data_IF_783219092954
#
_entry.id   IF_783219092954
#
_cell.length_a   1.000
_cell.length_b   1.000
_cell.length_c   1.000
_cell.angle_alpha   90.00
_cell.angle_beta   90.00
_cell.angle_gamma   90.00
#
_symmetry.space_group_name_H-M   'P 1'
#
loop_
_entity.id
_entity.type
_entity.pdbx_description
1 polymer ?
#
# COMPACT_ATOMS: atom_id res chain seq x y z
N UNK A 1 -10.13 -38.45 -11.29
CA UNK A 1 -10.02 -38.71 -9.63
C UNK A 1 -10.78 -38.22 -9.06
N UNK A 2 -11.85 -39.07 -8.12
CA UNK A 2 -12.90 -39.00 -7.55
C UNK A 2 -12.01 -38.68 -5.77
N UNK A 3 -12.64 -37.53 -5.28
CA UNK A 3 -12.35 -37.14 -4.11
C UNK A 3 -13.18 -37.41 -3.08
N UNK A 4 -13.42 -38.87 -3.04
CA UNK A 4 -14.25 -39.09 -2.05
C UNK A 4 -13.81 -39.86 -0.99
N UNK A 5 -12.73 -40.10 -0.76
CA UNK A 5 -11.49 -40.28 0.88
C UNK A 5 -11.70 -39.38 1.43
N UNK A 6 -11.83 -37.81 1.39
CA UNK A 6 -11.32 -36.70 2.00
C UNK A 6 -12.94 -36.60 3.00
N UNK A 7 -13.93 -36.47 2.94
CA UNK A 7 -15.03 -37.00 3.73
C UNK A 7 -14.84 -37.86 4.64
N UNK A 8 -13.94 -39.05 4.98
CA UNK A 8 -13.82 -40.14 5.59
C UNK A 8 -12.83 -39.40 6.56
N UNK A 9 -11.82 -38.75 6.07
CA UNK A 9 -10.39 -38.41 7.20
C UNK A 9 -11.46 -38.04 8.52
N UNK A 10 -10.42 -37.76 9.60
CA UNK A 10 -10.94 -37.02 10.78
C UNK A 10 -11.15 -35.60 10.56
N UNK A 11 -11.74 -34.97 11.41
CA UNK A 11 -12.09 -33.83 11.50
C UNK A 11 -10.78 -33.08 11.17
N UNK A 12 -9.69 -33.16 12.11
CA UNK A 12 -8.50 -32.54 12.75
C UNK A 12 -7.43 -32.96 10.99
N UNK A 13 -7.52 -33.84 10.81
CA UNK A 13 -6.75 -33.81 9.33
C UNK A 13 -6.88 -33.20 8.38
N UNK A 14 -8.64 -33.56 8.10
CA UNK A 14 -9.50 -32.21 7.29
C UNK A 14 -8.87 -30.85 7.54
N UNK A 15 -9.22 -30.53 8.69
CA UNK A 15 -8.63 -29.13 8.91
C UNK A 15 -7.15 -29.14 8.85
N UNK A 16 -6.39 -29.72 9.17
CA UNK A 16 -4.89 -29.12 8.77
C UNK A 16 -4.75 -29.13 7.20
N UNK A 17 -5.27 -29.82 6.75
CA UNK A 17 -5.45 -29.97 5.18
C UNK A 17 -6.07 -28.97 4.40
N UNK A 18 -6.94 -28.50 4.96
CA UNK A 18 -7.68 -26.64 4.43
C UNK A 18 -6.62 -25.51 5.26
N UNK A 19 -5.83 -26.06 6.07
CA UNK A 19 -5.09 -24.91 6.69
C UNK A 19 -3.83 -24.71 6.03
N UNK A 20 -3.09 -26.16 5.34
CA UNK A 20 -1.93 -25.92 4.08
C UNK A 20 -2.44 -25.33 2.98
N UNK A 21 -4.30 -25.68 2.38
CA UNK A 21 -4.55 -24.93 1.30
C UNK A 21 -4.75 -23.06 1.26
N UNK A 22 -5.19 -22.89 2.60
CA UNK A 22 -4.56 -21.07 2.59
C UNK A 22 -3.81 -20.61 1.76
N UNK A 23 -3.97 -19.34 1.53
CA UNK A 23 -3.04 -18.71 0.70
C UNK A 23 -2.12 -18.18 1.27
N UNK A 24 -0.55 -18.37 0.56
CA UNK A 24 0.25 -17.50 1.29
C UNK A 24 0.23 -15.97 1.61
N UNK A 25 0.68 -15.18 2.31
CA UNK A 25 0.35 -13.97 3.20
C UNK A 25 0.98 -13.46 1.82
N UNK A 26 0.47 -12.39 1.38
CA UNK A 26 0.78 -11.11 0.23
C UNK A 26 0.76 -10.00 0.46
N UNK A 27 1.73 -9.13 0.01
CA UNK A 27 2.12 -7.50 0.52
C UNK A 27 0.66 -6.57 -0.17
N UNK A 28 0.13 -5.70 0.89
CA UNK A 28 -1.02 -5.09 0.90
C UNK A 28 -0.77 -3.78 1.19
N UNK A 29 -1.66 -2.66 0.66
CA UNK A 29 -1.61 -1.58 1.27
C UNK A 29 -2.34 -1.41 2.70
N UNK A 30 -1.65 -1.06 3.66
CA UNK A 30 -2.17 -0.57 5.02
C UNK A 30 -2.90 0.95 4.92
N UNK A 31 -3.38 1.59 4.73
CA UNK A 31 -4.28 3.11 4.67
C UNK A 31 -4.33 3.10 6.29
N UNK A 32 -3.78 4.22 6.87
CA UNK A 32 -4.07 4.63 8.20
C UNK A 32 -5.40 5.05 8.62
N UNK A 33 -6.13 5.03 9.26
CA UNK A 33 -7.38 4.92 9.11
C UNK A 33 -7.12 6.99 9.87
N UNK A 34 -8.28 7.43 10.05
CA UNK A 34 -8.57 8.61 10.56
C UNK A 34 -8.50 8.99 12.16
N UNK A 35 -8.70 7.89 12.60
CA UNK A 35 -9.01 7.70 14.10
C UNK A 35 -8.24 6.59 14.84
N UNK A 36 -6.93 6.40 13.90
CA UNK A 36 -5.87 5.76 14.43
C UNK A 36 -5.24 6.16 15.64
N UNK A 37 -5.99 5.50 16.97
CA UNK A 37 -5.30 5.86 18.12
C UNK A 37 -3.62 4.86 18.90
N UNK A 38 -3.91 3.75 18.40
CA UNK A 38 -2.97 3.01 18.44
C UNK A 38 -2.46 2.21 16.96
N UNK A 39 -0.92 1.67 17.05
CA UNK A 39 -0.25 1.09 16.18
C UNK A 39 -0.97 -0.37 16.09
N UNK A 40 -1.73 -1.14 17.31
CA UNK A 40 -2.81 -2.49 16.89
C UNK A 40 -3.88 -1.86 16.11
N UNK A 41 -4.04 -0.47 15.82
CA UNK A 41 -5.22 -0.49 14.89
C UNK A 41 -5.11 -0.43 13.50
N UNK A 42 -3.87 -0.24 13.08
CA UNK A 42 -3.73 -0.62 11.69
C UNK A 42 -3.98 -2.08 10.94
N UNK A 43 -4.81 -1.89 10.69
CA UNK A 43 -5.09 -3.33 9.58
C UNK A 43 -5.07 -3.00 8.13
N UNK A 44 -4.91 -4.06 7.55
CA UNK A 44 -4.67 -4.53 6.82
C UNK A 44 -5.92 -5.45 5.89
N UNK A 45 -6.79 -4.67 4.87
CA UNK A 45 -7.60 -5.65 4.40
C UNK A 45 -7.19 -6.47 3.15
N UNK A 46 -7.44 -7.90 3.33
CA UNK A 46 -6.97 -9.11 2.67
C UNK A 46 -7.74 -9.46 1.08
N UNK A 47 -7.47 -10.55 0.77
CA UNK A 47 -8.28 -11.20 -0.41
C UNK A 47 -8.94 -12.06 0.54
N UNK A 48 -10.27 -12.36 -0.30
CA UNK A 48 -11.05 -13.62 0.71
C UNK A 48 -10.32 -15.25 0.07
N UNK A 49 -9.60 -15.71 0.53
CA UNK A 49 -9.40 -16.85 -0.23
C UNK A 49 -10.03 -18.11 -0.91
N UNK A 50 -9.48 -18.46 -1.71
CA UNK A 50 -10.47 -19.38 -2.61
C UNK A 50 -10.88 -20.07 -2.08
N UNK A 51 -10.61 -20.77 -0.76
CA UNK A 51 -11.28 -21.66 0.11
C UNK A 51 -12.51 -21.55 0.41
N UNK A 52 -12.94 -20.19 0.52
CA UNK A 52 -14.46 -20.01 0.88
C UNK A 52 -15.28 -20.52 -0.62
N UNK A 53 -15.12 -20.15 -2.01
CA UNK A 53 -15.97 -20.65 -2.76
C UNK A 53 -15.70 -22.31 -2.89
N UNK A 54 -14.57 -23.03 -2.23
CA UNK A 54 -14.91 -24.47 -3.02
C UNK A 54 -15.89 -25.32 -2.36
N UNK A 55 -16.16 -24.99 -0.78
CA UNK A 55 -17.42 -26.02 -0.62
C UNK A 55 -17.90 -25.72 0.98
N UNK A 56 -18.78 -26.28 1.51
CA UNK A 56 -19.68 -25.37 2.46
C UNK A 56 -18.76 -25.75 3.86
N UNK A 57 -17.97 -27.25 4.08
CA UNK A 57 -16.66 -27.48 4.49
C UNK A 57 -15.54 -25.97 4.85
N UNK A 58 -15.08 -26.51 3.42
CA UNK A 58 -14.28 -25.13 3.52
C UNK A 58 -14.20 -23.51 3.98
N UNK A 59 -15.45 -23.51 3.45
CA UNK A 59 -16.05 -21.93 3.77
C UNK A 59 -16.14 -22.28 5.40
N UNK A 60 -16.27 -22.58 6.04
CA UNK A 60 -16.53 -23.20 7.54
C UNK A 60 -15.31 -22.97 8.15
N UNK A 61 -14.21 -23.86 7.70
CA UNK A 61 -13.03 -23.49 8.32
C UNK A 61 -12.62 -22.52 8.10
N UNK A 62 -12.68 -21.44 6.88
CA UNK A 62 -12.22 -20.29 6.86
C UNK A 62 -13.07 -19.41 7.93
N UNK A 63 -14.16 -19.42 8.08
CA UNK A 63 -15.16 -18.53 8.81
C UNK A 63 -14.49 -18.94 10.68
N UNK A 64 -14.02 -19.93 11.03
CA UNK A 64 -13.42 -20.25 12.13
C UNK A 64 -12.32 -19.78 12.28
N UNK A 65 -11.72 -18.64 12.72
CA UNK A 65 -10.55 -17.87 12.93
C UNK A 65 -10.04 -18.67 13.78
N UNK A 66 -10.22 -19.60 14.70
CA UNK A 66 -9.45 -20.50 15.62
C UNK A 66 -8.71 -21.07 15.05
N UNK A 67 -9.16 -21.86 13.59
CA UNK A 67 -8.65 -23.21 12.66
C UNK A 67 -7.77 -22.13 12.29
N UNK A 68 -8.28 -21.46 11.21
CA UNK A 68 -8.00 -21.12 9.84
C UNK A 68 -6.96 -19.87 10.21
N UNK A 69 -7.08 -19.06 11.38
CA UNK A 69 -6.13 -17.65 11.34
C UNK A 69 -6.76 -16.95 10.97
N UNK A 70 -7.76 -16.84 10.20
CA UNK A 70 -8.43 -15.84 9.08
C UNK A 70 -9.22 -15.01 9.93
N UNK A 71 -8.66 -13.23 10.16
CA UNK A 71 -9.76 -12.67 10.89
C UNK A 71 -10.61 -12.06 9.65
N UNK A 72 -11.96 -12.29 10.36
CA UNK A 72 -12.59 -11.29 9.56
C UNK A 72 -13.47 -10.15 10.01
N UNK A 73 -13.93 -8.78 9.88
CA UNK A 73 -14.20 -7.86 10.36
C UNK A 73 -15.53 -7.20 9.61
N UNK A 74 -16.58 -6.99 9.68
CA UNK A 74 -17.35 -5.58 9.14
C UNK A 74 -16.27 -4.12 9.17
N UNK A 75 -16.09 -3.87 7.91
CA UNK A 75 -15.04 -2.59 8.05
C UNK A 75 -16.24 -1.50 8.26
N UNK A 76 -15.84 -0.57 9.06
CA UNK A 76 -16.32 0.70 9.92
C UNK A 76 -16.75 1.68 8.96
N UNK A 77 -15.91 1.80 7.56
CA UNK A 77 -16.06 2.85 6.71
C UNK A 77 -16.47 2.23 5.18
N UNK A 78 -16.86 1.01 4.99
CA UNK A 78 -17.73 0.84 4.18
C UNK A 78 -19.01 1.69 4.18
N UNK A 79 -19.15 2.74 4.10
CA UNK A 79 -21.12 2.95 3.86
C UNK A 79 -21.88 2.45 3.00
N UNK A 80 -22.79 1.60 4.07
CA UNK A 80 -24.19 1.47 3.39
C UNK A 80 -23.83 0.52 2.27
N UNK A 81 -23.24 -0.27 1.77
CA UNK A 81 -23.30 -0.98 0.73
C UNK A 81 -22.75 -2.68 0.99
N UNK A 82 -21.83 -2.84 1.62
CA UNK A 82 -21.48 -3.83 2.41
C UNK A 82 -21.48 -4.68 3.55
N UNK A 83 -22.73 -5.39 3.33
CA UNK A 83 -23.47 -5.92 4.91
C UNK A 83 -22.38 -7.33 5.15
N UNK A 84 -21.43 -7.71 4.47
CA UNK A 84 -20.01 -8.69 4.95
C UNK A 84 -19.38 -8.14 5.16
N UNK A 85 -18.96 -9.55 6.28
CA UNK A 85 -17.35 -9.37 6.86
C UNK A 85 -16.60 -9.91 5.55
N UNK A 86 -14.98 -8.52 5.82
CA UNK A 86 -14.01 -8.97 5.11
C UNK A 86 -13.38 -9.34 6.04
N UNK A 87 -12.06 -9.86 5.44
CA UNK A 87 -10.40 -10.70 5.73
C UNK A 87 -9.81 -9.45 5.64
N UNK A 88 -9.47 -9.20 7.17
CA UNK A 88 -8.19 -8.54 6.99
C UNK A 88 -6.91 -9.20 8.50
N UNK A 89 -6.14 -8.38 8.30
CA UNK A 89 -4.58 -8.75 9.17
C UNK A 89 -3.91 -7.62 9.94
N UNK A 90 -3.48 -7.47 10.78
CA UNK A 90 -2.72 -6.96 11.29
C UNK A 90 -1.46 -6.32 10.63
N UNK A 91 -1.44 -5.00 10.20
CA UNK A 91 -0.11 -4.70 9.45
C UNK A 91 1.26 -5.00 9.97
N UNK A 92 2.15 -5.22 9.16
CA UNK A 92 3.37 -5.74 8.98
C UNK A 92 4.65 -5.52 8.13
N UNK A 93 5.32 -4.45 9.33
CA UNK A 93 5.88 -3.50 8.47
C UNK A 93 7.00 -4.00 7.55
N UNK A 94 7.57 -5.23 7.63
CA UNK A 94 8.00 -5.79 6.51
C UNK A 94 7.51 -6.34 5.27
N UNK A 95 6.91 -6.68 5.64
CA UNK A 95 5.53 -6.88 3.75
C UNK A 95 4.77 -6.09 3.35
N UNK A 96 4.07 -5.31 4.11
CA UNK A 96 3.24 -4.33 3.76
C UNK A 96 3.92 -2.64 3.66
N UNK A 97 3.05 -2.27 2.08
CA UNK A 97 3.16 -0.68 2.34
C UNK A 97 2.06 0.32 3.24
N UNK A 98 2.86 1.03 4.02
CA UNK A 98 2.02 1.86 5.16
C UNK A 98 1.61 3.35 3.75
N UNK A 99 0.79 3.60 3.70
CA UNK A 99 0.49 4.40 2.96
C UNK A 99 -0.66 5.76 4.38
N UNK A 100 0.59 6.47 4.04
CA UNK A 100 0.38 8.44 5.69
C UNK A 100 0.14 9.25 4.04
N UNK A 101 -1.00 9.71 4.65
CA UNK A 101 -1.80 10.83 4.24
C UNK A 101 -0.85 11.96 4.54
N UNK A 102 -0.24 12.98 3.90
CA UNK A 102 0.35 14.09 4.31
C UNK A 102 -0.63 15.54 5.23
N UNK A 103 -1.93 15.83 5.04
CA UNK A 103 -2.51 16.53 5.66
C UNK A 103 -4.16 15.65 6.40
N UNK A 104 -4.57 16.13 7.22
CA UNK A 104 -5.88 15.75 7.91
C UNK A 104 -5.73 14.59 9.01
N UNK A 105 -6.61 14.16 9.77
CA UNK A 105 -6.28 13.10 10.81
C UNK A 105 -5.80 11.99 10.24
N UNK A 106 -4.40 11.45 11.18
CA UNK A 106 -3.70 10.44 10.79
C UNK A 106 -2.62 11.23 9.07
N UNK A 107 -2.33 12.31 9.50
CA UNK A 107 -1.44 12.43 8.37
C UNK A 107 0.24 11.93 9.13
N UNK A 108 1.13 12.06 8.12
CA UNK A 108 2.51 11.50 8.29
C UNK A 108 3.23 12.59 9.32
N UNK A 109 2.47 13.40 9.58
CA UNK A 109 2.80 14.57 10.86
C UNK A 109 2.59 14.20 12.64
N UNK A 110 0.90 13.85 12.69
CA UNK A 110 0.63 13.02 13.67
C UNK A 110 0.94 11.56 13.83
N UNK A 111 1.10 10.96 12.38
CA UNK A 111 1.76 9.61 13.03
C UNK A 111 3.54 9.88 13.41
N UNK A 112 4.03 10.48 12.59
CA UNK A 112 5.52 10.99 13.39
C UNK A 112 5.42 11.09 14.82
N UNK A 113 4.86 12.26 15.41
CA UNK A 113 4.39 12.96 16.75
C UNK A 113 3.79 12.00 17.84
N UNK A 114 3.42 10.61 17.20
CA UNK A 114 3.24 10.10 18.90
C UNK A 114 3.79 8.82 18.95
N UNK A 115 4.82 8.71 19.95
CA UNK A 115 5.68 7.57 21.06
C UNK A 115 5.50 6.57 20.24
N UNK A 116 3.74 5.96 20.32
CA UNK A 116 3.51 4.89 20.35
C UNK A 116 3.74 4.11 18.99
N UNK A 117 3.60 5.22 18.07
CA UNK A 117 3.96 4.50 16.73
C UNK A 117 5.39 4.81 16.18
N UNK A 118 6.39 4.94 16.73
CA UNK A 118 7.67 5.05 16.78
C UNK A 118 8.36 3.80 16.28
N UNK A 119 7.94 2.37 17.29
CA UNK A 119 8.37 0.65 16.91
C UNK A 119 7.73 0.53 15.07
N UNK A 120 6.57 1.03 15.07
CA UNK A 120 5.89 0.95 13.36
C UNK A 120 6.82 1.32 12.58
N UNK A 121 7.07 2.98 12.52
CA UNK A 121 7.68 3.34 11.68
C UNK A 121 9.07 3.17 11.44
N UNK A 122 10.07 2.79 12.85
CA UNK A 122 11.29 2.26 12.65
C UNK A 122 11.56 0.73 11.90
N UNK A 123 10.39 0.19 11.89
CA UNK A 123 10.65 -1.20 11.14
C UNK A 123 9.84 -1.36 9.56
N UNK A 124 9.28 -0.43 9.13
CA UNK A 124 8.44 0.07 8.20
C UNK A 124 9.33 -0.06 6.74
N UNK A 125 9.30 -1.06 6.12
CA UNK A 125 10.49 -1.51 4.96
C UNK A 125 9.45 -0.60 3.63
N UNK A 126 8.15 -0.03 3.29
CA UNK A 126 7.60 0.64 1.90
C UNK A 126 6.93 1.36 2.32
N UNK A 127 7.03 2.52 2.31
CA UNK A 127 6.19 4.01 2.71
C UNK A 127 5.44 4.72 1.19
N UNK A 128 4.52 4.60 1.40
CA UNK A 128 3.78 5.24 0.52
C UNK A 128 3.09 6.48 1.17
N UNK A 129 3.35 7.70 0.19
CA UNK A 129 3.04 8.79 0.47
C UNK A 129 2.15 9.78 -0.97
N UNK A 130 1.38 10.83 -0.66
CA UNK A 130 0.87 11.51 -2.11
C UNK A 130 2.01 12.24 -2.36
N UNK A 131 1.15 12.49 -3.65
CA UNK A 131 2.84 13.44 -4.64
C UNK A 131 2.71 15.03 -4.44
N UNK A 132 1.67 15.37 -3.24
CA UNK A 132 1.59 16.69 -3.47
C UNK A 132 2.98 17.58 -3.02
N UNK A 133 3.72 18.54 -3.56
CA UNK A 133 4.72 18.88 -3.16
C UNK A 133 5.12 19.87 -2.19
N UNK A 134 3.92 20.43 -1.69
CA UNK A 134 4.00 21.31 -0.95
C UNK A 134 4.27 20.78 0.66
N UNK A 135 4.15 19.44 0.58
CA UNK A 135 4.76 18.72 1.93
C UNK A 135 5.75 17.93 1.78
N UNK A 136 6.65 18.61 0.77
CA UNK A 136 8.32 17.79 0.52
C UNK A 136 9.11 18.27 1.40
N UNK A 137 9.15 19.46 2.39
CA UNK A 137 9.95 19.60 3.82
C UNK A 137 9.10 18.77 4.94
N UNK A 138 7.78 18.58 5.13
CA UNK A 138 7.26 17.48 6.13
C UNK A 138 8.10 16.27 5.82
N UNK A 139 7.66 15.62 4.66
CA UNK A 139 8.57 14.41 4.03
C UNK A 139 9.77 14.40 4.62
N UNK A 140 10.75 15.01 3.96
CA UNK A 140 11.64 14.89 4.01
C UNK A 140 12.56 14.52 5.45
N UNK A 141 11.72 16.01 6.31
CA UNK A 141 11.84 16.03 7.54
C UNK A 141 12.03 14.32 8.41
N UNK A 142 10.72 13.67 8.43
CA UNK A 142 9.62 12.57 8.94
C UNK A 142 10.62 11.49 8.24
N UNK A 143 11.07 11.35 6.53
CA UNK A 143 11.83 9.95 5.96
C UNK A 143 13.35 10.37 7.20
N UNK A 144 13.56 11.50 7.56
CA UNK A 144 15.07 11.51 8.22
C UNK A 144 14.99 10.62 9.42
N UNK A 145 13.98 11.33 10.11
CA UNK A 145 14.24 10.86 11.95
C UNK A 145 13.33 9.15 12.13
N UNK A 146 12.61 9.07 11.12
CA UNK A 146 11.30 7.76 11.46
C UNK A 146 11.84 6.71 10.74
N UNK A 147 12.19 6.76 9.90
CA UNK A 147 12.32 5.55 8.17
C UNK A 147 13.77 4.58 8.14
N UNK A 148 14.36 4.72 9.44
CA UNK A 148 15.97 4.06 9.17
C UNK A 148 16.29 2.78 8.47
N UNK A 149 14.89 1.95 8.29
CA UNK A 149 14.73 0.67 7.33
C UNK A 149 14.06 0.67 5.88
N UNK A 150 13.63 1.78 5.45
CA UNK A 150 13.41 2.12 4.63
C UNK A 150 13.75 1.62 3.41
N UNK A 151 13.30 0.78 2.31
CA UNK A 151 13.46 0.18 1.36
C UNK A 151 13.24 0.58 0.00
N UNK A 152 11.87 1.21 0.30
CA UNK A 152 10.85 2.08 -0.98
C UNK A 152 10.42 2.92 -0.79
N UNK A 153 9.96 3.83 -1.30
CA UNK A 153 9.33 4.89 -1.06
C UNK A 153 8.60 5.24 -2.26
N UNK A 154 7.21 5.15 -2.44
CA UNK A 154 6.12 4.71 -3.29
C UNK A 154 5.40 6.41 -3.69
N UNK A 155 5.44 7.16 -4.38
CA UNK A 155 4.94 8.68 -4.80
C UNK A 155 3.69 8.40 -5.11
N UNK A 156 2.33 8.00 -4.58
CA UNK A 156 1.12 7.99 -5.07
C UNK A 156 0.38 8.86 -6.13
N UNK A 157 0.01 9.07 -7.43
CA UNK A 157 -0.72 9.72 -8.07
C UNK A 157 -1.70 9.62 -8.09
N UNK A 158 -2.92 10.19 -8.34
CA UNK A 158 -4.66 9.99 -8.21
C UNK A 158 -4.02 10.28 -9.77
N UNK A 159 -4.17 10.68 -11.00
CA UNK A 159 -4.66 11.01 -11.87
C UNK A 159 -3.12 11.79 -12.60
N UNK A 160 -2.21 10.50 -13.47
CA UNK A 160 -1.03 11.53 -14.43
C UNK A 160 -1.37 11.92 -15.64
N UNK A 161 -2.59 12.18 -15.79
CA UNK A 161 -3.07 13.15 -17.00
C UNK A 161 -2.98 14.28 -16.74
N UNK A 162 -3.27 15.24 -15.67
CA UNK A 162 -3.01 16.24 -15.58
C UNK A 162 -1.80 17.12 -15.26
N UNK A 163 -1.65 18.18 -15.60
CA UNK A 163 -0.39 19.35 -16.18
C UNK A 163 0.72 19.15 -14.75
N UNK A 164 0.09 19.02 -13.43
CA UNK A 164 0.45 18.44 -12.48
C UNK A 164 0.56 17.47 -11.65
N UNK A 165 1.22 16.32 -12.14
CA UNK A 165 1.23 14.61 -11.63
C UNK A 165 0.99 14.72 -10.04
N UNK A 166 1.91 16.09 -9.69
CA UNK A 166 2.22 16.10 -8.23
C UNK A 166 1.69 17.26 -7.76
N UNK A 167 0.40 17.39 -7.35
CA UNK A 167 -0.57 18.61 -7.01
C UNK A 167 -1.80 18.38 -6.13
N UNK A 168 -2.66 17.44 -6.59
CA UNK A 168 -3.90 17.15 -6.04
C UNK A 168 -3.83 16.18 -4.83
N UNK A 169 -4.46 16.88 -3.97
CA UNK A 169 -5.21 15.89 -2.68
C UNK A 169 -6.10 14.70 -3.29
N UNK A 170 -5.91 13.93 -2.65
CA UNK A 170 -6.88 13.01 -3.25
C UNK A 170 -7.33 11.91 -1.75
N UNK A 171 -8.60 11.06 -1.58
CA UNK A 171 -8.89 10.35 -0.74
C UNK A 171 -8.36 9.00 -0.65
N UNK A 172 -7.38 8.52 0.08
CA UNK A 172 -7.31 7.25 0.09
C UNK A 172 -8.65 6.13 -0.04
N UNK A 173 -8.20 5.67 -1.19
CA UNK A 173 -9.17 4.07 -1.06
C UNK A 173 -9.55 3.65 0.53
N UNK A 174 -11.23 3.21 0.52
CA UNK A 174 -11.70 2.46 1.81
C UNK A 174 -11.76 1.18 1.76
N UNK A 175 -11.27 0.62 0.56
CA UNK A 175 -11.43 -0.53 0.34
C UNK A 175 -9.67 -1.52 0.17
N UNK A 176 -10.20 -2.77 0.09
CA UNK A 176 -8.54 -3.43 0.01
C UNK A 176 -8.31 -2.32 -1.57
N UNK A 177 -6.80 -2.13 -1.29
CA UNK A 177 -6.00 -2.07 -2.53
C UNK A 177 -5.22 -2.38 -2.23
N UNK A 178 -4.24 -1.60 -3.79
CA UNK A 178 -2.83 -2.20 -4.02
C UNK A 178 -2.14 -1.08 -5.00
N UNK A 179 -0.97 -1.17 -4.97
CA UNK A 179 -0.45 0.10 -5.81
C UNK A 179 0.09 -0.47 -6.73
N UNK A 180 0.00 0.18 -8.25
CA UNK A 180 0.60 -0.33 -9.42
C UNK A 180 1.34 0.67 -9.86
N UNK A 181 2.63 0.20 -10.18
CA UNK A 181 3.10 1.30 -11.08
C UNK A 181 2.87 1.57 -12.20
N UNK A 182 2.85 2.99 -12.33
CA UNK A 182 2.77 3.69 -13.50
C UNK A 182 3.66 3.72 -14.98
N UNK A 183 3.35 2.47 -15.69
CA UNK A 183 4.40 2.31 -16.68
C UNK A 183 3.96 3.04 -17.91
N UNK A 184 4.96 3.11 -18.71
CA UNK A 184 4.51 3.86 -20.08
C UNK A 184 3.69 2.61 -21.07
N UNK A 185 3.35 1.47 -21.26
CA UNK A 185 2.75 0.76 -21.67
C UNK A 185 1.33 0.45 -20.91
N UNK A 186 1.09 0.68 -19.42
CA UNK A 186 -0.04 0.07 -19.13
C UNK A 186 -0.99 1.70 -19.20
N UNK A 187 -0.88 2.30 -20.00
CA UNK A 187 -2.23 3.69 -20.59
C UNK A 187 -3.24 3.24 -20.97
N UNK A 188 -3.00 2.26 -21.86
CA UNK A 188 -4.24 1.40 -22.51
C UNK A 188 -5.90 1.34 -21.69
N UNK A 189 -5.52 1.01 -20.36
CA UNK A 189 -6.92 0.48 -19.00
C UNK A 189 -7.47 1.58 -18.55
N UNK A 190 -6.58 2.86 -18.40
CA UNK A 190 -6.95 3.86 -17.80
C UNK A 190 -8.02 4.58 -18.56
N UNK A 191 -8.86 4.00 -19.74
CA UNK A 191 -9.96 4.43 -19.92
C UNK A 191 -11.13 3.84 -19.43
N UNK A 192 -11.24 4.29 -18.15
CA UNK A 192 -12.70 4.71 -17.28
C UNK A 192 -13.63 5.23 -17.66
N UNK A 193 -14.81 4.73 -18.26
CA UNK A 193 -15.83 5.21 -18.55
C UNK A 193 -16.33 6.91 -17.99
N UNK A 194 -15.45 7.33 -18.05
CA UNK A 194 -15.82 9.17 -17.47
C UNK A 194 -15.46 9.87 -19.31
N UNK A 195 -17.08 9.98 -20.05
CA UNK A 195 -17.30 10.38 -20.68
C UNK A 195 -16.90 12.30 -20.31
N UNK A 196 -15.97 12.06 -20.99
CA UNK A 196 -15.41 14.02 -21.09
C UNK A 196 -15.05 13.97 -22.30
N UNK A 197 -16.24 15.30 -22.96
CA UNK A 197 -15.96 15.71 -24.05
C UNK A 197 -15.15 17.28 -23.67
N UNK A 198 -14.21 16.81 -24.23
CA UNK A 198 -12.82 17.36 -24.91
C UNK A 198 -11.48 16.84 -25.04
N UNK A 199 -10.70 17.10 -26.49
CA UNK A 199 -9.63 16.72 -26.34
C UNK A 199 -9.06 16.22 -25.76
N UNK A 200 -8.22 14.97 -26.22
CA UNK A 200 -7.32 13.31 -25.98
C UNK A 200 -5.90 14.03 -25.95
N UNK A 201 -5.57 14.69 -24.84
CA UNK A 201 -4.61 14.48 -24.67
C UNK A 201 -3.64 13.70 -24.32
N UNK A 202 -2.93 13.30 -25.47
CA UNK A 202 -2.48 11.98 -25.40
C UNK A 202 -0.92 12.01 -23.90
N UNK A 203 -0.94 11.30 -22.82
CA UNK A 203 -0.22 11.08 -22.09
C UNK A 203 1.02 11.02 -22.44
N UNK A 204 2.24 11.70 -22.17
CA UNK A 204 3.67 11.39 -22.38
C UNK A 204 4.50 11.02 -20.93
N UNK A 205 4.68 9.47 -20.95
CA UNK A 205 5.62 8.86 -19.82
C UNK A 205 6.70 9.63 -19.47
N UNK A 206 7.45 10.37 -20.59
CA UNK A 206 8.69 11.11 -20.39
C UNK A 206 8.05 11.90 -19.64
N UNK A 207 6.93 12.46 -19.42
CA UNK A 207 6.24 13.69 -19.06
C UNK A 207 6.27 13.29 -16.97
N UNK A 208 5.82 12.14 -16.97
CA UNK A 208 5.82 11.98 -15.38
C UNK A 208 7.31 11.51 -15.02
N UNK A 209 8.62 10.94 -16.07
CA UNK A 209 9.26 10.46 -15.50
C UNK A 209 10.53 11.66 -15.42
N UNK A 210 10.44 12.92 -16.15
CA UNK A 210 11.15 13.83 -15.69
C UNK A 210 9.86 14.13 -14.25
N UNK A 211 8.61 14.48 -13.94
CA UNK A 211 8.75 15.19 -12.86
C UNK A 211 8.75 13.91 -11.72
N UNK A 212 8.73 13.17 -11.87
CA UNK A 212 9.21 12.19 -10.38
C UNK A 212 10.70 12.57 -10.48
N UNK A 213 11.69 12.38 -11.38
CA UNK A 213 13.34 13.07 -11.47
C UNK A 213 13.61 14.08 -10.68
N UNK A 214 12.59 15.41 -10.84
CA UNK A 214 12.60 16.40 -10.37
C UNK A 214 12.05 16.63 -8.75
N UNK A 215 11.22 16.07 -8.55
CA UNK A 215 10.34 15.65 -7.05
C UNK A 215 11.88 15.07 -6.29
N UNK A 216 12.23 13.63 -7.05
CA UNK A 216 13.62 12.99 -5.91
C UNK A 216 14.65 14.05 -6.02
N UNK A 217 15.03 15.05 -6.89
CA UNK A 217 15.94 15.64 -6.50
C UNK A 217 15.71 16.73 -5.52
N UNK A 218 14.82 17.43 -5.55
CA UNK A 218 13.76 18.31 -4.90
C UNK A 218 13.77 17.88 -3.13
N UNK A 219 13.86 16.81 -2.84
CA UNK A 219 13.24 15.69 -1.66
C UNK A 219 14.86 15.82 -1.67
N UNK A 220 15.58 14.88 -1.71
CA UNK A 220 17.24 14.69 -1.76
C UNK A 220 17.82 16.29 -1.20
N UNK A 221 17.81 17.10 -1.87
CA UNK A 221 18.15 18.68 -1.64
C UNK A 221 17.87 18.71 -0.29
N UNK A 222 16.48 18.85 0.35
CA UNK A 222 15.71 19.15 1.46
C UNK A 222 16.62 18.10 2.52
N UNK A 223 16.74 16.64 2.33
CA UNK A 223 17.12 15.91 3.20
C UNK A 223 18.53 16.30 3.44
N UNK A 224 19.12 16.41 2.10
CA UNK A 224 21.01 17.26 2.21
C UNK A 224 21.22 18.69 3.49
N UNK A 225 20.17 18.80 2.99
CA UNK A 225 19.97 20.64 3.86
C UNK A 225 19.67 20.32 5.68
N UNK A 226 18.68 19.61 5.65
CA UNK A 226 17.95 19.03 6.96
C UNK A 226 19.37 17.94 7.59
N UNK A 227 19.79 17.48 7.17
CA UNK A 227 21.46 16.43 6.96
C UNK A 227 22.91 17.35 7.89
N UNK A 228 23.04 18.37 6.46
CA UNK A 228 23.98 19.32 7.05
C UNK A 228 23.95 20.29 8.23
N UNK A 229 22.62 20.43 8.87
CA UNK A 229 22.40 21.18 9.69
C UNK A 229 22.15 19.87 11.43
N UNK A 230 21.73 18.80 11.63
CA UNK A 230 22.15 18.04 12.38
C UNK A 230 23.35 18.48 13.53
N UNK A 231 23.57 17.59 14.35
CA UNK A 231 24.67 17.53 15.39
C UNK A 231 25.34 15.85 14.92
N UNK A 232 27.10 16.45 14.99
CA UNK A 232 27.69 15.18 14.41
C UNK A 232 27.02 13.93 15.30
N UNK A 233 26.11 13.65 16.60
CA UNK A 233 26.07 12.25 17.15
C UNK A 233 25.08 11.96 16.68
N UNK A 234 23.69 12.92 15.93
CA UNK A 234 22.62 11.91 15.13
C UNK A 234 23.13 11.77 13.79
N UNK A 235 23.75 12.62 13.20
CA UNK A 235 23.99 12.15 11.87
C UNK A 235 25.32 11.44 11.84
N UNK A 236 25.27 10.35 12.60
CA UNK A 236 26.27 8.69 12.98
C UNK A 236 25.34 7.34 13.30
N UNK A 237 23.81 8.49 13.27
CA UNK A 237 23.06 7.03 13.72
C UNK A 237 22.50 7.03 12.25
N UNK A 238 22.51 7.68 11.41
CA UNK A 238 22.03 7.79 10.40
C UNK A 238 22.56 7.01 9.12
N UNK A 239 22.99 5.59 9.59
CA UNK A 239 23.09 5.46 8.36
C UNK A 239 23.04 4.98 7.05
N UNK A 240 21.73 5.30 6.57
CA UNK A 240 21.02 5.28 5.62
C UNK A 240 20.92 5.93 4.59
N UNK A 241 21.69 7.77 4.94
CA UNK A 241 21.90 8.14 3.98
C UNK A 241 23.47 8.07 3.49
N UNK A 242 23.48 8.26 2.24
CA UNK A 242 25.21 8.25 1.68
C UNK A 242 25.47 9.22 1.03
N UNK A 243 26.61 9.92 1.83
CA UNK A 243 27.40 11.56 1.88
C UNK A 243 27.79 11.38 0.54
N UNK A 244 28.20 10.71 -0.27
CA UNK A 244 29.48 10.48 -1.64
C UNK A 244 28.23 11.07 -2.63
N UNK A 245 27.13 10.04 -2.35
CA UNK A 245 25.97 10.09 -3.72
C UNK A 245 24.87 11.59 -3.63
N UNK A 246 24.90 11.93 -1.88
CA UNK A 246 23.81 12.81 -1.39
C UNK A 246 22.69 11.99 -1.97
N UNK A 247 22.37 10.62 -1.84
CA UNK A 247 21.14 9.68 -1.90
C UNK A 247 20.67 9.24 -0.70
N UNK A 248 19.56 8.47 -0.14
CA UNK A 248 19.67 7.27 0.60
C UNK A 248 20.07 6.04 -0.24
N UNK A 249 21.08 5.54 0.90
CA UNK A 249 21.08 4.18 0.49
C UNK A 249 20.10 3.22 0.51
N UNK A 250 19.95 2.57 -0.73
CA UNK A 250 19.41 1.59 -1.33
C UNK A 250 17.40 1.48 -0.85
N UNK A 251 17.15 2.91 -0.50
CA UNK A 251 15.96 3.17 -0.98
C UNK A 251 15.45 3.17 -2.70
N UNK A 252 14.77 2.36 -3.21
CA UNK A 252 13.99 2.65 -4.24
C UNK A 252 12.73 3.90 -4.34
N UNK A 253 12.99 4.56 -5.37
CA UNK A 253 11.46 5.30 -5.43
C UNK A 253 10.76 5.14 -6.53
N UNK A 254 9.48 4.97 -6.69
CA UNK A 254 8.70 4.32 -7.64
C UNK A 254 7.29 5.64 -7.40
N UNK A 255 6.79 5.80 -8.61
CA UNK A 255 5.59 6.40 -8.97
C UNK A 255 4.33 5.25 -9.10
N UNK A 256 3.71 5.11 -8.65
CA UNK A 256 2.46 4.30 -8.34
C UNK A 256 1.26 4.71 -8.35
N UNK A 257 0.10 4.33 -8.20
CA UNK A 257 -1.20 5.12 -7.87
C UNK A 257 -1.77 3.79 -7.56
N UNK A 258 -2.97 4.10 -6.76
CA UNK A 258 -4.22 3.13 -5.95
C UNK A 258 -4.75 2.18 -7.62
N UNK A 259 -4.91 0.95 -6.95
CA UNK A 259 -5.70 -0.05 -7.71
C UNK A 259 -6.95 -0.77 -6.83
N UNK A 260 -8.16 -0.08 -7.38
CA UNK A 260 -9.64 -0.74 -5.90
C UNK A 260 -9.92 -2.18 -6.83
N UNK A 261 -10.18 -3.42 -5.92
CA UNK A 261 -10.74 -4.03 -6.45
C UNK A 261 -12.33 -3.56 -6.99
N UNK A 262 -12.69 -3.35 -8.12
CA UNK A 262 -13.99 -2.84 -8.88
C UNK A 262 -14.79 -4.60 -8.80
N UNK A 263 -15.95 -4.94 -7.82
CA UNK A 263 -17.05 -5.87 -8.43
C UNK A 263 -17.10 -5.78 -9.88
N UNK A 264 -17.13 -7.29 -10.35
CA UNK A 264 -17.38 -7.31 -11.62
C UNK A 264 -16.29 -7.30 -12.66
N UNK A 265 -14.85 -7.04 -12.42
CA UNK A 265 -14.19 -7.21 -13.80
C UNK A 265 -13.91 -8.42 -13.75
N UNK A 266 -14.44 -8.97 -14.92
CA UNK A 266 -14.17 -9.90 -15.61
C UNK A 266 -12.55 -10.21 -15.80
N UNK A 267 -11.77 -11.16 -15.77
CA UNK A 267 -10.75 -11.38 -15.68
C UNK A 267 -10.64 -11.85 -17.21
N UNK A 268 -10.33 -10.63 -18.26
CA UNK A 268 -9.89 -10.83 -19.59
C UNK A 268 -8.51 -11.40 -19.59
N UNK A 269 -8.33 -12.66 -19.04
CA UNK A 269 -6.96 -13.52 -19.48
C UNK A 269 -7.30 -12.96 -21.64
N UNK A 270 -5.44 -12.47 -21.23
CA UNK A 270 -5.07 -12.02 -22.89
C UNK A 270 -5.12 -13.31 -23.61
N UNK A 271 -5.95 -13.59 -24.53
CA UNK A 271 -5.33 -14.97 -25.54
C UNK A 271 -4.11 -14.58 -26.03
N UNK A 272 -3.26 -14.92 -25.36
CA UNK A 272 -1.95 -14.99 -26.51
C UNK A 272 -2.04 -15.46 -28.12
N UNK A 273 -1.88 -14.03 -28.73
CA UNK A 273 -1.81 -13.95 -29.98
C UNK A 273 -1.22 -15.51 -30.90
N UNK A 274 -1.62 -16.02 -31.79
CA UNK A 274 -0.66 -17.45 -32.48
C UNK A 274 -0.37 -16.55 -34.02
#
# INVERSE_FOLDING_TARGET
MEFHLFGELPAEIRAEIWKLSLPEVEAEVCIVPSSCDTPQSLLVYTAFPVLMHVCHESRQFVQNSRLSGINLMRPDSAIDTIDFSVPFRLYQPELDTLFCQNQGPASLEDIASEDEFEHVLQETRHLAIPGEKEFLDLVAWVLTFYFPKLETLSVVVEDPSRDSCFGSYFDAPKTRCKLRPISAESTQIYTVDMKDLDGSETWNPSHLSKCMTEYIQELEKIIEECFNDMDRTLRRAHRWWNRESKTFKRVQYLTQTFVEYEAGSTFHLERASS
#
